data_IF_625480212637
#
_entry.id   IF_625480212637
#
_cell.length_a   1.000
_cell.length_b   1.000
_cell.length_c   1.000
_cell.angle_alpha   90.00
_cell.angle_beta   90.00
_cell.angle_gamma   90.00
#
_symmetry.space_group_name_H-M   'P 1'
#
loop_
_entity.id
_entity.type
_entity.pdbx_description
1 polymer ?
#
# COMPACT_ATOMS: atom_id res chain seq x y z
N UNK A 1 -25.98 -4.12 48.65
CA UNK A 1 -26.72 -3.13 47.75
C UNK A 1 -27.76 -2.99 48.32
N UNK A 2 -27.99 -1.66 47.80
CA UNK A 2 -29.06 -0.80 48.35
C UNK A 2 -28.97 0.78 47.99
N UNK A 3 -27.77 1.19 47.86
CA UNK A 3 -27.33 2.61 47.72
C UNK A 3 -27.25 3.36 46.03
N UNK A 4 -27.23 2.09 45.51
CA UNK A 4 -27.49 2.81 43.98
C UNK A 4 -28.70 3.55 42.96
N UNK A 5 -29.62 2.72 43.70
CA UNK A 5 -30.87 2.55 42.77
C UNK A 5 -31.39 3.98 43.03
N UNK A 6 -31.03 5.40 44.08
CA UNK A 6 -31.54 6.56 44.02
C UNK A 6 -31.29 7.55 43.44
N UNK A 7 -29.78 7.49 42.99
CA UNK A 7 -29.50 8.78 42.04
C UNK A 7 -29.88 8.69 40.33
N UNK A 8 -30.35 8.06 39.82
CA UNK A 8 -30.85 7.92 39.03
C UNK A 8 -32.54 8.42 38.51
N UNK A 9 -33.02 7.88 39.78
CA UNK A 9 -34.60 8.77 40.08
C UNK A 9 -34.72 10.11 40.09
N UNK A 10 -33.87 10.55 40.19
CA UNK A 10 -34.03 12.21 40.20
C UNK A 10 -33.34 12.90 39.18
N UNK A 11 -32.49 12.27 38.16
CA UNK A 11 -32.16 12.94 37.16
C UNK A 11 -33.09 12.81 36.00
N UNK A 12 -34.24 11.47 35.57
CA UNK A 12 -35.39 11.66 34.71
C UNK A 12 -36.36 12.81 35.01
N UNK A 13 -36.40 12.94 36.69
CA UNK A 13 -37.37 13.88 36.56
C UNK A 13 -37.24 15.90 36.56
N UNK A 14 -35.87 15.89 36.35
CA UNK A 14 -35.30 17.69 35.75
C UNK A 14 -35.62 17.16 34.34
N UNK A 15 -35.14 16.35 33.29
CA UNK A 15 -35.61 16.69 32.35
C UNK A 15 -37.70 16.72 31.57
N UNK A 16 -37.93 16.17 32.67
CA UNK A 16 -39.55 16.42 31.81
C UNK A 16 -39.87 17.31 32.67
N UNK A 17 -38.84 18.27 33.43
CA UNK A 17 -39.46 20.17 33.95
C UNK A 17 -38.90 21.03 32.37
N UNK A 18 -38.11 20.62 31.64
CA UNK A 18 -37.70 21.39 31.13
C UNK A 18 -38.38 21.48 29.19
N UNK A 19 -39.38 20.16 29.01
CA UNK A 19 -40.14 20.30 28.15
C UNK A 19 -41.81 21.03 27.73
N UNK A 20 -42.24 21.44 28.92
CA UNK A 20 -43.55 22.33 29.32
C UNK A 20 -43.39 24.12 29.31
N UNK A 21 -42.47 24.64 28.52
CA UNK A 21 -42.48 25.76 28.60
C UNK A 21 -41.74 26.66 26.87
N UNK A 22 -42.99 26.72 26.07
CA UNK A 22 -42.67 27.49 24.38
C UNK A 22 -43.86 27.03 23.88
N UNK A 23 -44.94 27.20 24.21
CA UNK A 23 -46.29 27.33 23.72
C UNK A 23 -46.59 28.97 22.73
N UNK A 24 -47.67 29.50 21.71
CA UNK A 24 -47.83 30.73 20.92
C UNK A 24 -46.56 30.48 19.78
N UNK A 25 -47.48 30.95 18.52
CA UNK A 25 -48.43 30.94 18.30
C UNK A 25 -48.73 31.11 16.83
N UNK A 26 -50.18 31.39 15.98
CA UNK A 26 -50.31 31.97 14.40
C UNK A 26 -50.18 32.97 14.29
N UNK A 27 -50.30 33.28 12.42
CA UNK A 27 -50.64 33.78 11.43
C UNK A 27 -49.94 35.13 10.98
N UNK A 28 -49.89 35.28 9.98
CA UNK A 28 -50.14 36.48 9.03
C UNK A 28 -49.80 35.89 7.31
N UNK A 29 -50.75 36.09 6.55
CA UNK A 29 -50.88 35.88 4.96
C UNK A 29 -50.24 36.86 4.54
N UNK A 30 -49.90 36.74 3.27
CA UNK A 30 -49.59 37.31 2.06
C UNK A 30 -48.67 37.83 0.98
N UNK A 31 -49.10 37.38 -0.09
CA UNK A 31 -48.37 37.82 -1.22
C UNK A 31 -47.22 37.76 -2.21
N UNK A 32 -47.31 36.91 -3.13
CA UNK A 32 -46.37 36.77 -4.27
C UNK A 32 -46.48 37.89 -5.27
N UNK A 33 -45.05 38.38 -5.72
CA UNK A 33 -44.56 39.48 -6.83
C UNK A 33 -43.45 38.83 -7.59
N UNK A 34 -43.27 38.83 -8.75
CA UNK A 34 -42.87 38.14 -9.75
C UNK A 34 -41.12 39.20 -10.03
N UNK A 35 -40.14 37.94 -10.61
CA UNK A 35 -38.81 38.72 -11.10
C UNK A 35 -38.31 39.64 -11.38
N UNK A 36 -37.07 39.95 -11.07
CA UNK A 36 -35.83 40.11 -11.53
C UNK A 36 -34.54 39.47 -11.47
N UNK A 37 -33.76 39.04 -12.82
CA UNK A 37 -32.20 39.07 -12.96
C UNK A 37 -31.86 40.35 -13.17
N UNK A 38 -30.94 40.49 -12.33
CA UNK A 38 -29.57 41.67 -12.65
C UNK A 38 -28.26 40.65 -12.61
N UNK A 39 -27.26 40.99 -13.82
CA UNK A 39 -26.09 40.17 -14.14
C UNK A 39 -24.69 41.18 -12.91
N UNK A 40 -23.84 40.26 -13.36
CA UNK A 40 -22.66 40.45 -12.63
C UNK A 40 -21.96 41.82 -12.37
N UNK A 41 -21.69 42.29 -11.04
CA UNK A 41 -20.29 42.67 -10.95
C UNK A 41 -20.46 43.14 -9.17
N UNK A 42 -19.88 42.37 -8.51
CA UNK A 42 -18.78 43.36 -7.64
C UNK A 42 -18.37 42.16 -5.93
N UNK A 43 -17.33 42.07 -6.25
CA UNK A 43 -16.61 41.63 -5.04
C UNK A 43 -16.75 42.16 -3.62
N UNK A 44 -16.47 41.30 -2.40
CA UNK A 44 -16.16 41.56 -1.21
C UNK A 44 -17.43 41.61 -0.35
N UNK A 45 -17.97 40.78 -0.01
CA UNK A 45 -18.20 40.37 1.87
C UNK A 45 -18.87 38.75 1.94
N UNK A 46 -18.20 37.77 2.30
CA UNK A 46 -18.60 36.55 3.08
C UNK A 46 -16.86 36.21 3.34
N UNK A 47 -17.32 36.96 4.65
CA UNK A 47 -16.17 36.02 5.75
C UNK A 47 -16.74 35.93 7.01
N UNK A 48 -16.53 34.68 7.82
CA UNK A 48 -17.16 34.54 9.08
C UNK A 48 -18.59 33.63 9.14
N UNK A 49 -18.22 32.31 8.75
CA UNK A 49 -19.46 31.58 9.34
C UNK A 49 -19.20 30.30 8.85
N UNK A 50 -17.75 29.70 8.39
CA UNK A 50 -17.47 28.42 8.05
C UNK A 50 -16.46 27.45 8.83
N UNK A 51 -16.02 28.12 10.17
CA UNK A 51 -14.45 27.90 11.07
C UNK A 51 -14.81 27.05 12.00
N UNK A 52 -15.96 27.34 12.61
CA UNK A 52 -16.52 26.82 13.96
C UNK A 52 -16.85 25.16 13.57
N UNK A 53 -17.61 24.82 13.02
CA UNK A 53 -18.39 23.90 12.29
C UNK A 53 -17.06 22.31 12.27
N UNK A 54 -16.18 22.92 11.15
CA UNK A 54 -14.86 22.22 11.04
C UNK A 54 -13.87 22.07 12.51
N UNK A 55 -13.58 22.71 13.38
CA UNK A 55 -13.25 22.60 14.67
C UNK A 55 -14.23 21.46 15.28
N UNK A 56 -15.22 21.61 15.58
CA UNK A 56 -16.07 20.83 16.45
C UNK A 56 -16.15 19.08 16.36
N UNK A 57 -16.42 19.17 14.79
CA UNK A 57 -16.46 17.70 14.10
C UNK A 57 -15.29 17.16 14.26
N UNK A 58 -13.79 18.25 13.99
CA UNK A 58 -12.02 17.60 14.29
C UNK A 58 -12.26 17.19 15.76
N UNK A 59 -13.15 18.13 16.85
CA UNK A 59 -12.65 17.49 18.24
C UNK A 59 -13.72 16.35 18.62
N UNK A 60 -15.10 15.88 18.15
CA UNK A 60 -15.59 15.47 18.23
C UNK A 60 -14.94 14.16 17.59
N UNK A 61 -14.68 13.82 16.28
CA UNK A 61 -13.37 12.71 15.79
C UNK A 61 -12.31 12.20 16.60
N UNK A 62 -11.59 13.32 17.06
CA UNK A 62 -10.52 12.86 18.17
C UNK A 62 -11.08 12.52 19.10
N UNK A 63 -12.00 12.75 19.88
CA UNK A 63 -12.88 11.80 21.29
C UNK A 63 -13.34 10.64 20.93
N UNK A 64 -13.88 10.68 19.64
CA UNK A 64 -14.06 8.76 19.05
C UNK A 64 -13.10 7.84 19.22
N UNK A 65 -12.24 8.70 18.09
CA UNK A 65 -10.49 8.13 18.32
C UNK A 65 -10.22 7.28 19.65
N UNK A 66 -10.19 8.81 20.47
CA UNK A 66 -9.30 8.28 21.78
C UNK A 66 -10.27 7.65 22.69
N UNK A 67 -11.72 7.43 22.64
CA UNK A 67 -12.38 6.17 22.96
C UNK A 67 -12.12 4.71 22.83
N UNK A 68 -12.13 4.82 21.15
CA UNK A 68 -11.92 3.20 20.75
C UNK A 68 -10.54 2.40 20.64
N UNK A 69 -9.61 3.79 20.36
CA UNK A 69 -8.13 3.43 19.71
C UNK A 69 -7.95 2.76 21.64
N UNK A 70 -7.72 3.28 22.32
CA UNK A 70 -7.08 3.21 23.98
C UNK A 70 -7.34 1.82 24.41
N UNK A 71 -8.35 1.10 24.26
CA UNK A 71 -8.81 -0.28 24.69
C UNK A 71 -7.97 -1.14 23.99
N UNK A 72 -7.64 -1.58 22.86
CA UNK A 72 -7.33 -2.71 22.13
C UNK A 72 -6.26 -2.59 21.28
N UNK A 73 -5.98 -1.31 20.67
CA UNK A 73 -4.46 -1.03 19.78
C UNK A 73 -3.55 -0.03 20.24
N UNK A 74 -2.69 -0.24 21.12
CA UNK A 74 -1.70 0.37 21.25
C UNK A 74 -1.30 1.86 20.20
N UNK A 75 -1.62 2.65 20.65
CA UNK A 75 -1.82 3.96 20.11
C UNK A 75 -0.60 4.66 20.26
N UNK A 76 0.04 4.48 20.70
CA UNK A 76 1.82 5.29 21.26
C UNK A 76 2.71 5.04 19.75
N UNK A 77 2.04 5.44 18.78
CA UNK A 77 2.88 5.65 17.76
C UNK A 77 3.57 7.34 18.40
N UNK A 78 5.01 6.73 17.59
CA UNK A 78 5.86 8.06 18.07
C UNK A 78 5.19 9.43 17.22
N UNK A 79 5.62 10.72 17.60
CA UNK A 79 5.07 11.46 16.71
C UNK A 79 5.06 11.80 15.02
N UNK A 80 3.99 11.59 14.74
CA UNK A 80 3.75 11.03 13.41
C UNK A 80 4.08 12.06 12.29
N UNK A 81 4.17 13.35 12.94
CA UNK A 81 4.64 14.87 12.11
C UNK A 81 6.28 14.57 11.11
N UNK A 82 7.30 13.77 11.68
CA UNK A 82 8.05 13.35 10.92
C UNK A 82 7.61 12.19 9.90
N UNK A 83 7.91 12.06 8.83
CA UNK A 83 8.18 11.26 7.94
C UNK A 83 8.59 10.52 7.85
N UNK A 84 9.20 8.96 8.34
CA UNK A 84 10.00 8.01 8.41
C UNK A 84 10.41 7.49 7.00
N UNK A 85 10.93 7.17 5.84
CA UNK A 85 11.19 6.39 5.14
C UNK A 85 12.57 5.28 5.03
N UNK A 86 12.08 4.45 4.44
CA UNK A 86 13.41 3.84 4.37
C UNK A 86 13.87 3.32 3.19
N UNK A 87 15.02 2.99 2.49
CA UNK A 87 16.13 3.34 1.24
C UNK A 87 16.65 1.67 1.88
N UNK A 88 15.69 0.19 1.05
CA UNK A 88 16.66 -0.67 1.14
C UNK A 88 16.64 -1.99 -0.26
N UNK A 89 17.65 -2.53 0.09
CA UNK A 89 18.52 -3.03 -1.40
C UNK A 89 17.30 -4.37 -1.43
N UNK A 90 17.23 -4.54 -2.96
CA UNK A 90 16.21 -5.99 -3.05
C UNK A 90 16.56 -7.26 -2.86
N UNK A 91 17.85 -7.06 -2.70
CA UNK A 91 19.23 -8.98 -2.20
C UNK A 91 18.68 -8.86 -0.91
N UNK A 92 18.18 -7.53 0.05
CA UNK A 92 18.25 -8.18 1.16
C UNK A 92 17.51 -9.59 1.43
N UNK A 93 16.80 -10.06 1.03
CA UNK A 93 15.60 -11.74 0.29
C UNK A 93 16.24 -12.55 -0.49
N UNK A 94 17.58 -12.18 -1.14
CA UNK A 94 18.66 -13.17 -1.54
C UNK A 94 18.46 -14.57 -1.24
N UNK A 95 17.83 -15.19 -0.80
CA UNK A 95 17.76 -16.62 -0.07
C UNK A 95 17.51 -17.56 -0.98
N UNK A 96 18.06 -18.99 -1.10
CA UNK A 96 17.95 -20.03 -1.91
C UNK A 96 16.13 -20.61 -1.84
N UNK A 97 16.14 -20.74 -0.70
CA UNK A 97 14.65 -21.01 -0.24
C UNK A 97 13.48 -19.13 -0.40
N UNK A 98 12.44 -19.81 -0.74
CA UNK A 98 11.60 -19.34 -1.12
C UNK A 98 10.73 -19.26 0.42
N UNK A 99 10.60 -20.61 1.06
CA UNK A 99 10.20 -20.26 2.46
C UNK A 99 11.20 -19.03 3.28
N UNK A 100 12.35 -19.07 3.23
CA UNK A 100 13.02 -17.99 3.90
C UNK A 100 12.82 -16.43 3.38
N UNK A 101 12.81 -16.51 2.50
CA UNK A 101 12.49 -15.02 1.52
C UNK A 101 11.11 -14.39 2.23
N UNK A 102 9.99 -15.32 2.31
CA UNK A 102 8.84 -15.05 2.58
C UNK A 102 9.08 -14.67 3.98
N UNK A 103 9.84 -15.12 4.98
CA UNK A 103 10.02 -14.77 6.41
C UNK A 103 10.44 -13.82 6.62
N UNK A 104 11.59 -13.20 5.78
CA UNK A 104 12.22 -12.34 5.50
C UNK A 104 11.22 -10.96 5.21
N UNK A 105 11.20 -10.90 3.98
CA UNK A 105 9.31 -9.98 3.75
C UNK A 105 8.75 -9.69 5.00
N UNK A 106 8.53 -10.37 5.71
CA UNK A 106 7.09 -10.50 6.77
C UNK A 106 7.88 -10.11 7.76
N UNK A 107 9.30 -10.41 7.95
CA UNK A 107 10.15 -10.05 9.31
C UNK A 107 10.37 -8.21 8.75
N UNK A 108 10.76 -7.77 8.05
CA UNK A 108 10.86 -6.49 7.75
C UNK A 108 9.34 -5.36 7.85
N UNK A 109 8.15 -6.26 7.03
CA UNK A 109 6.93 -5.94 7.46
C UNK A 109 6.87 -5.40 8.61
N UNK A 110 6.85 -5.80 9.41
CA UNK A 110 6.68 -6.01 11.09
C UNK A 110 7.49 -4.43 11.55
N UNK A 111 8.97 -4.76 11.47
CA UNK A 111 9.72 -3.93 11.53
C UNK A 111 9.23 -2.46 11.27
N UNK A 112 8.98 -2.22 9.92
CA UNK A 112 7.97 -1.52 9.11
C UNK A 112 6.91 -0.95 9.67
N UNK A 113 6.22 -1.29 10.51
CA UNK A 113 5.13 -1.31 11.03
C UNK A 113 4.87 -0.77 12.22
N UNK A 114 5.77 -1.76 13.34
CA UNK A 114 6.11 -0.89 14.61
C UNK A 114 6.96 0.04 14.84
N UNK A 115 7.86 0.40 13.92
CA UNK A 115 8.44 1.96 13.84
C UNK A 115 7.45 2.86 13.09
N UNK A 116 6.59 2.50 12.67
CA UNK A 116 5.41 3.41 11.72
C UNK A 116 6.04 3.71 10.64
N UNK A 117 6.73 3.47 9.73
CA UNK A 117 7.42 3.87 8.71
C UNK A 117 6.19 4.00 7.37
N UNK A 118 6.84 5.70 7.03
CA UNK A 118 5.43 5.95 6.27
C UNK A 118 5.94 5.40 4.78
N UNK A 119 6.87 5.04 4.47
CA UNK A 119 7.25 4.56 2.50
C UNK A 119 8.60 3.80 2.91
N UNK A 120 8.44 2.93 1.85
CA UNK A 120 9.41 1.36 1.74
C UNK A 120 9.94 1.49 0.33
N UNK A 121 11.54 2.43 0.22
CA UNK A 121 11.76 2.16 -0.95
C UNK A 121 12.70 1.26 -1.04
N UNK A 122 12.54 0.19 -2.55
CA UNK A 122 12.83 -0.61 -2.59
C UNK A 122 13.92 -0.57 -3.83
N UNK A 123 15.23 -0.80 -3.72
CA UNK A 123 16.28 -0.22 -5.04
C UNK A 123 16.59 -1.70 -4.97
N UNK A 124 16.84 -1.46 -6.64
CA UNK A 124 17.36 -2.88 -7.79
C UNK A 124 19.29 -2.17 -7.75
N UNK A 125 19.74 -3.25 -6.89
CA UNK A 125 21.13 -2.93 -6.63
C UNK A 125 21.66 -4.27 -7.82
N UNK A 126 21.40 -4.73 -7.97
CA UNK A 126 21.97 -5.78 -9.44
C UNK A 126 22.19 -6.59 -9.48
N UNK A 127 22.80 -7.27 -8.30
CA UNK A 127 23.78 -8.13 -7.95
C UNK A 127 23.29 -9.82 -8.09
N UNK A 128 21.59 -9.34 -8.30
CA UNK A 128 21.47 -11.14 -8.47
C UNK A 128 21.04 -11.06 -9.98
N UNK A 129 21.63 -10.24 -10.68
CA UNK A 129 22.20 -10.45 -12.23
C UNK A 129 22.98 -11.30 -12.37
N UNK A 130 24.36 -11.39 -11.44
CA UNK A 130 25.64 -12.45 -11.49
C UNK A 130 25.18 -13.60 -11.28
N UNK A 131 24.17 -14.07 -10.50
CA UNK A 131 23.43 -15.18 -10.03
C UNK A 131 22.50 -16.03 -11.24
N UNK A 132 21.98 -15.24 -11.43
CA UNK A 132 20.27 -15.35 -11.98
C UNK A 132 20.89 -16.03 -13.80
N UNK A 133 21.27 -14.85 -14.17
CA UNK A 133 22.25 -15.59 -15.59
C UNK A 133 22.39 -17.12 -16.23
N UNK A 134 23.13 -17.51 -14.82
CA UNK A 134 23.32 -18.50 -14.77
C UNK A 134 21.95 -19.32 -14.50
N UNK A 135 21.20 -19.40 -13.69
CA UNK A 135 19.89 -20.09 -13.81
C UNK A 135 18.76 -19.71 -15.13
N UNK A 136 19.00 -18.87 -15.54
CA UNK A 136 17.96 -18.50 -16.82
C UNK A 136 17.99 -19.36 -17.77
N UNK A 137 19.44 -19.61 -18.01
CA UNK A 137 19.60 -20.95 -19.00
C UNK A 137 19.08 -22.00 -18.62
N UNK A 138 19.23 -22.39 -17.31
CA UNK A 138 18.62 -23.77 -16.95
C UNK A 138 16.97 -23.41 -16.87
N UNK A 139 16.30 -22.48 -16.79
CA UNK A 139 15.08 -22.42 -16.63
C UNK A 139 14.44 -22.23 -17.92
N UNK A 140 14.88 -21.75 -18.83
CA UNK A 140 14.25 -21.65 -20.01
C UNK A 140 14.41 -23.12 -20.94
N UNK A 141 15.05 -23.81 -20.40
CA UNK A 141 14.81 -25.62 -20.74
C UNK A 141 13.75 -26.55 -20.11
N UNK A 142 13.34 -25.53 -19.23
CA UNK A 142 12.61 -26.40 -18.27
C UNK A 142 10.70 -25.73 -18.54
N UNK A 143 10.90 -24.80 -18.56
CA UNK A 143 9.51 -24.39 -19.11
C UNK A 143 9.17 -24.72 -20.59
N UNK A 144 9.90 -25.19 -21.77
CA UNK A 144 9.67 -25.41 -23.07
C UNK A 144 9.35 -27.65 -22.97
N UNK A 145 9.67 -27.68 -21.74
CA UNK A 145 8.96 -29.37 -21.23
C UNK A 145 7.91 -29.48 -21.02
N UNK A 146 7.47 -28.07 -20.40
CA UNK A 146 5.79 -28.50 -19.22
C UNK A 146 4.74 -27.73 -20.90
N UNK A 147 4.86 -27.03 -20.93
CA UNK A 147 4.00 -26.47 -22.27
C UNK A 147 4.09 -28.08 -23.72
N UNK A 148 4.88 -28.71 -23.84
CA UNK A 148 4.83 -29.78 -24.75
C UNK A 148 3.94 -30.82 -23.96
N UNK A 149 3.90 -30.75 -23.37
CA UNK A 149 3.68 -32.18 -22.09
C UNK A 149 1.86 -32.18 -21.87
N UNK A 150 1.33 -30.82 -21.69
CA UNK A 150 -0.29 -30.53 -21.85
C UNK A 150 -0.90 -30.69 -23.09
N UNK A 151 -0.46 -30.39 -24.24
CA UNK A 151 -0.99 -30.66 -25.22
C UNK A 151 -1.02 -31.83 -26.53
N UNK A 152 -0.31 -32.73 -25.50
CA UNK A 152 0.22 -34.46 -26.15
C UNK A 152 -1.85 -35.48 -25.04
N UNK A 153 -2.08 -34.60 -24.17
CA UNK A 153 -3.48 -35.20 -23.41
C UNK A 153 -4.39 -35.03 -23.52
N UNK A 154 -4.56 -33.72 -24.20
CA UNK A 154 -6.27 -33.40 -24.30
C UNK A 154 -6.65 -33.63 -25.56
N UNK A 155 -6.23 -34.71 -26.74
CA UNK A 155 -6.92 -35.26 -27.52
C UNK A 155 -7.01 -36.78 -27.52
N UNK A 156 -7.93 -37.20 -26.55
CA UNK A 156 -8.49 -38.98 -26.68
C UNK A 156 -9.35 -38.89 -25.19
N UNK A 157 -10.60 -38.85 -25.46
CA UNK A 157 -11.80 -39.34 -24.95
C UNK A 157 -13.07 -39.00 -25.94
N UNK A 158 -13.40 -39.86 -26.02
CA UNK A 158 -14.83 -40.32 -26.49
C UNK A 158 -14.73 -40.06 -28.01
N UNK A 159 -14.80 -40.84 -28.86
CA UNK A 159 -16.50 -42.01 -29.86
C UNK A 159 -15.75 -43.10 -29.82
N UNK A 160 -16.81 -44.05 -30.25
CA UNK A 160 -16.64 -45.47 -30.07
C UNK A 160 -16.35 -46.66 -31.53
N UNK A 161 -15.88 -47.53 -31.40
CA UNK A 161 -16.80 -48.46 -31.71
C UNK A 161 -16.65 -49.51 -33.53
N UNK A 162 -15.77 -50.05 -33.16
CA UNK A 162 -16.15 -51.45 -34.55
C UNK A 162 -15.67 -51.46 -36.04
N UNK A 163 -14.81 -52.38 -36.42
CA UNK A 163 -14.54 -53.13 -37.50
C UNK A 163 -13.22 -52.92 -38.83
N UNK A 164 -12.71 -53.18 -38.16
CA UNK A 164 -11.85 -54.33 -39.68
C UNK A 164 -11.49 -53.20 -40.78
N UNK A 165 -10.11 -54.47 -40.93
CA UNK A 165 -9.38 -54.36 -42.27
C UNK A 165 -8.66 -53.61 -42.84
N UNK A 166 -7.19 -53.71 -43.39
CA UNK A 166 -6.03 -53.58 -44.81
C UNK A 166 -6.35 -52.48 -45.10
N UNK A 167 -4.68 -52.22 -45.38
CA UNK A 167 -3.90 -52.29 -46.64
C UNK A 167 -3.92 -50.45 -47.22
N UNK A 168 -2.07 -50.66 -47.19
CA UNK A 168 -1.41 -49.87 -48.09
C UNK A 168 -0.95 -48.29 -48.37
N UNK A 169 0.00 -47.79 -48.36
CA UNK A 169 0.66 -47.18 -49.13
C UNK A 169 -0.01 -45.19 -49.60
N UNK A 170 0.93 -44.40 -48.76
CA UNK A 170 1.54 -43.43 -49.72
C UNK A 170 0.46 -42.32 -50.48
N UNK A 171 1.08 -40.92 -50.31
CA UNK A 171 1.78 -39.96 -50.52
C UNK A 171 0.80 -38.82 -51.17
N UNK A 172 1.43 -37.54 -50.95
CA UNK A 172 1.20 -35.98 -51.32
C UNK A 172 -0.30 -35.25 -50.99
N UNK A 173 0.39 -34.01 -50.63
CA UNK A 173 0.31 -32.57 -51.00
C UNK A 173 -1.33 -32.78 -51.89
N UNK A 174 -1.94 -31.49 -51.31
CA UNK A 174 -2.15 -30.16 -51.22
C UNK A 174 -2.93 -29.89 -51.63
N UNK A 175 -3.37 -28.37 -51.12
CA UNK A 175 -4.08 -26.97 -50.99
C UNK A 175 -5.94 -27.18 -51.88
N UNK A 176 -6.54 -26.78 -50.67
CA UNK A 176 -6.68 -25.41 -50.72
C UNK A 176 -8.34 -25.24 -51.34
N UNK A 177 -8.70 -23.88 -50.67
CA UNK A 177 -9.93 -23.38 -51.41
C UNK A 177 -11.81 -23.98 -51.19
N UNK A 178 -12.62 -23.14 -50.76
CA UNK A 178 -12.78 -21.63 -50.36
C UNK A 178 -13.87 -21.46 -49.86
N UNK A 179 -14.35 -20.67 -49.16
CA UNK A 179 -15.39 -19.60 -49.14
C UNK A 179 -16.94 -19.90 -48.69
N UNK A 180 -17.41 -19.53 -47.65
CA UNK A 180 -18.55 -18.83 -47.74
C UNK A 180 -19.44 -18.71 -46.40
N UNK A 181 -18.80 -17.51 -46.05
CA UNK A 181 -19.93 -16.07 -45.81
C UNK A 181 -21.34 -16.02 -44.98
N UNK A 182 -21.37 -15.41 -44.33
CA UNK A 182 -22.41 -14.35 -43.42
C UNK A 182 -22.90 -15.06 -41.94
N UNK A 183 -22.51 -14.34 -41.15
CA UNK A 183 -23.32 -13.11 -40.08
C UNK A 183 -23.66 -14.18 -39.13
N UNK A 184 -23.62 -13.49 -37.95
CA UNK A 184 -24.48 -12.78 -37.01
C UNK A 184 -23.74 -12.32 -35.57
N UNK A 185 -23.49 -11.18 -35.65
CA UNK A 185 -22.49 -10.02 -34.36
C UNK A 185 -23.61 -10.14 -33.04
N UNK A 186 -22.61 -10.64 -31.95
CA UNK A 186 -22.49 -10.44 -31.01
C UNK A 186 -21.29 -9.43 -29.96
N UNK A 187 -21.38 -8.36 -30.07
CA UNK A 187 -20.46 -7.43 -29.38
C UNK A 187 -20.21 -7.90 -27.39
N UNK A 188 -18.86 -8.18 -27.41
CA UNK A 188 -18.52 -7.89 -26.16
C UNK A 188 -17.45 -7.16 -25.96
N UNK A 189 -17.36 -6.11 -24.70
CA UNK A 189 -16.60 -5.05 -24.97
C UNK A 189 -15.18 -5.21 -23.85
N UNK A 190 -14.26 -4.63 -25.05
CA UNK A 190 -12.85 -4.28 -24.59
C UNK A 190 -13.00 -4.10 -23.36
N UNK A 191 -11.94 -4.52 -22.43
CA UNK A 191 -10.84 -3.99 -21.19
C UNK A 191 -9.80 -2.88 -21.72
N UNK A 192 -9.71 -1.76 -21.67
CA UNK A 192 -8.70 -1.22 -21.25
C UNK A 192 -7.62 -1.20 -20.43
N UNK A 193 -6.84 -2.15 -20.56
CA UNK A 193 -5.52 -2.18 -20.24
C UNK A 193 -4.71 -1.52 -21.35
N UNK A 194 -3.72 -0.87 -21.02
CA UNK A 194 -2.82 -0.38 -22.77
C UNK A 194 -2.06 -1.85 -22.77
N UNK A 195 -2.57 -2.05 -24.22
CA UNK A 195 -2.28 -2.66 -25.21
C UNK A 195 -2.01 -1.78 -26.17
N UNK A 196 -0.53 -1.90 -26.34
CA UNK A 196 -0.50 -1.35 -27.70
C UNK A 196 -1.22 -2.30 -28.65
N UNK A 197 -1.61 -1.63 -29.80
CA UNK A 197 -1.62 -2.39 -30.99
C UNK A 197 -0.44 -2.65 -31.52
N UNK A 198 -0.59 -3.99 -32.09
CA UNK A 198 1.02 -4.24 -32.60
C UNK A 198 0.52 -3.71 -33.97
N UNK A 199 0.98 -2.60 -34.66
CA UNK A 199 0.73 -2.08 -35.82
C UNK A 199 2.30 -2.91 -36.16
N UNK A 200 2.48 -3.45 -37.46
CA UNK A 200 3.83 -4.01 -37.82
C UNK A 200 4.13 -3.24 -38.96
N UNK A 201 4.95 -2.11 -37.97
CA UNK A 201 6.05 -0.83 -38.62
C UNK A 201 5.40 0.36 -37.37
N UNK A 202 6.19 0.02 -36.39
CA UNK A 202 7.25 1.65 -35.53
C UNK A 202 7.40 1.06 -34.33
N UNK A 203 8.55 1.78 -34.54
CA UNK A 203 9.62 1.60 -33.31
C UNK A 203 8.88 2.22 -31.45
N UNK A 204 9.52 1.20 -30.48
CA UNK A 204 10.30 2.43 -29.63
C UNK A 204 9.55 2.74 -27.94
N UNK A 205 9.27 2.03 -27.10
CA UNK A 205 9.53 2.09 -25.76
C UNK A 205 9.46 1.37 -25.28
N UNK A 206 10.93 0.32 -24.59
CA UNK A 206 11.66 -0.37 -23.34
C UNK A 206 10.74 0.14 -22.37
N UNK A 207 9.89 -0.86 -21.97
CA UNK A 207 9.55 -0.87 -20.34
C UNK A 207 10.44 -1.88 -19.85
N UNK A 208 11.33 -0.39 -18.10
CA UNK A 208 12.20 -1.32 -18.39
C UNK A 208 12.11 -2.18 -17.17
N UNK A 209 12.30 -3.39 -16.94
CA UNK A 209 11.93 -4.51 -16.35
C UNK A 209 12.67 -4.89 -14.92
N UNK A 210 11.80 -4.37 -13.68
CA UNK A 210 12.86 -5.01 -12.59
C UNK A 210 13.00 -5.75 -12.33
N UNK A 211 14.12 -6.58 -11.20
CA UNK A 211 14.40 -7.73 -11.17
C UNK A 211 13.39 -8.52 -10.55
N UNK A 212 13.08 -10.07 -10.27
CA UNK A 212 12.72 -11.19 -9.33
C UNK A 212 12.62 -10.39 -7.98
N UNK A 213 13.97 -10.17 -7.60
CA UNK A 213 13.70 -9.54 -5.55
C UNK A 213 12.75 -8.37 -5.62
N UNK A 214 12.95 -7.43 -6.53
CA UNK A 214 12.56 -6.48 -6.26
C UNK A 214 10.85 -6.78 -6.89
N UNK A 215 10.71 -7.25 -7.47
CA UNK A 215 8.88 -7.73 -7.59
C UNK A 215 8.55 -8.43 -6.68
N UNK A 216 9.35 -9.38 -6.26
CA UNK A 216 8.83 -10.38 -5.17
C UNK A 216 8.74 -9.43 -3.71
N UNK A 217 10.00 -8.80 -2.92
CA UNK A 217 9.88 -8.05 -1.77
C UNK A 217 8.95 -7.11 -2.15
N UNK A 218 8.53 -6.21 -3.29
CA UNK A 218 6.96 -5.70 -3.43
C UNK A 218 5.96 -5.94 -3.09
N UNK A 219 5.61 -7.25 -3.84
CA UNK A 219 4.37 -7.97 -3.90
C UNK A 219 3.89 -8.23 -2.54
N UNK A 220 4.50 -8.77 -1.49
CA UNK A 220 4.78 -9.51 -0.28
C UNK A 220 4.68 -8.07 0.57
N UNK A 221 5.33 -7.28 0.42
CA UNK A 221 5.35 -6.15 1.46
C UNK A 221 3.78 -5.46 1.30
N UNK A 222 3.70 -5.43 0.09
CA UNK A 222 1.99 -4.96 -0.13
C UNK A 222 1.24 -5.64 0.54
N UNK A 223 1.22 -6.84 0.54
CA UNK A 223 0.33 -8.03 0.84
C UNK A 223 0.35 -8.03 2.16
N UNK A 224 1.16 -7.98 2.86
CA UNK A 224 1.50 -7.95 4.46
C UNK A 224 0.51 -6.50 4.78
N UNK A 225 1.35 -5.18 4.69
CA UNK A 225 0.72 -4.19 4.74
C UNK A 225 -1.02 -4.16 4.38
N UNK A 226 -1.71 -4.69 3.59
CA UNK A 226 -3.22 -4.98 3.21
C UNK A 226 -4.02 -5.75 4.54
N UNK A 227 -5.32 -5.14 4.57
CA UNK A 227 -5.66 -5.59 5.79
C UNK A 227 -5.75 -6.65 5.30
N UNK A 228 -6.32 -8.12 6.13
CA UNK A 228 -6.51 -9.71 5.83
C UNK A 228 -7.95 -9.46 5.07
N UNK A 229 -9.02 -8.82 5.23
CA UNK A 229 -10.83 -9.25 5.08
C UNK A 229 -10.31 -8.57 3.04
N UNK A 230 -9.41 -7.58 3.20
CA UNK A 230 -8.99 -6.98 1.46
C UNK A 230 -8.45 -7.87 0.79
N UNK A 231 -7.43 -9.05 1.12
CA UNK A 231 -6.45 -9.75 0.61
C UNK A 231 -6.95 -10.56 -0.66
N UNK A 232 -8.24 -11.14 -0.43
CA UNK A 232 -9.24 -12.10 -1.74
C UNK A 232 -9.22 -11.08 -2.54
N UNK A 233 -9.87 -9.70 -2.35
CA UNK A 233 -10.26 -9.02 -3.74
C UNK A 233 -9.12 -8.37 -4.27
N UNK A 234 -7.97 -8.53 -3.24
CA UNK A 234 -6.59 -7.32 -3.94
C UNK A 234 -5.70 -8.45 -4.77
N UNK A 235 -5.38 -9.43 -4.33
CA UNK A 235 -4.38 -10.46 -4.31
C UNK A 235 -4.83 -11.60 -5.15
N UNK A 236 -4.50 -11.96 -6.97
CA UNK A 236 -4.95 -13.10 -7.36
C UNK A 236 -4.12 -14.29 -6.38
N UNK A 237 -3.99 -15.37 -6.86
CA UNK A 237 -3.20 -16.42 -6.63
C UNK A 237 -2.12 -16.25 -7.36
N UNK A 238 -0.82 -16.19 -6.45
CA UNK A 238 0.73 -15.76 -7.36
C UNK A 238 1.28 -16.77 -6.33
N UNK A 239 2.62 -17.20 -7.43
CA UNK A 239 3.70 -18.07 -6.67
C UNK A 239 4.23 -16.89 -6.04
N UNK A 240 4.08 -15.77 -5.84
CA UNK A 240 5.01 -15.07 -5.15
C UNK A 240 4.16 -14.75 -3.86
N UNK A 241 3.10 -15.35 -3.10
CA UNK A 241 2.40 -15.45 -2.02
C UNK A 241 2.18 -16.82 -1.57
N UNK A 242 2.90 -17.36 -2.31
CA UNK A 242 2.97 -19.22 -2.34
C UNK A 242 3.23 -19.71 -0.84
N UNK A 243 3.92 -19.34 -0.09
CA UNK A 243 4.24 -19.26 1.55
C UNK A 243 3.62 -18.14 2.20
N UNK A 244 2.37 -17.35 2.10
CA UNK A 244 1.98 -16.24 2.70
C UNK A 244 1.64 -17.02 4.21
N UNK A 245 1.29 -18.32 3.93
CA UNK A 245 0.60 -18.77 5.47
C UNK A 245 1.61 -19.00 6.69
N UNK A 246 2.97 -18.60 6.23
CA UNK A 246 3.79 -18.99 7.50
C UNK A 246 4.47 -17.22 7.52
N UNK A 247 4.35 -16.00 6.83
CA UNK A 247 4.33 -14.81 7.24
C UNK A 247 3.43 -14.50 8.41
N UNK A 248 4.73 -13.43 9.42
CA UNK A 248 4.39 -12.80 10.16
C UNK A 248 3.26 -11.54 10.14
N UNK A 249 1.73 -11.81 10.75
CA UNK A 249 1.21 -10.94 10.59
C UNK A 249 1.36 -9.40 11.24
N UNK A 250 1.34 -8.52 10.72
CA UNK A 250 1.94 -6.72 11.15
C UNK A 250 1.12 -6.16 12.12
N UNK A 251 -0.17 -6.62 11.82
CA UNK A 251 -1.32 -6.24 13.10
C UNK A 251 -1.64 -4.50 13.17
N UNK A 252 -0.87 -3.97 11.86
CA UNK A 252 -1.12 -2.66 12.31
C UNK A 252 -2.71 -1.63 12.60
N UNK A 253 -2.69 -0.48 13.41
CA UNK A 253 -3.93 0.22 13.61
C UNK A 253 -5.00 -0.36 12.19
N UNK A 254 -4.59 -0.05 11.24
CA UNK A 254 -5.67 -0.55 9.98
C UNK A 254 -6.05 -1.82 9.83
N UNK A 255 -5.54 -2.76 10.59
CA UNK A 255 -5.83 -4.31 10.44
C UNK A 255 -7.05 -4.43 11.35
N UNK A 256 -8.07 -3.90 11.21
CA UNK A 256 -9.15 -3.99 12.06
C UNK A 256 -10.29 -5.52 12.16
N UNK A 257 -10.51 -6.02 13.07
CA UNK A 257 -11.15 -7.11 13.04
C UNK A 257 -12.56 -7.03 12.78
N UNK A 258 -13.70 -7.65 12.70
CA UNK A 258 -14.60 -7.50 12.34
C UNK A 258 -15.77 -6.93 13.71
N UNK A 259 -15.28 -7.12 14.83
CA UNK A 259 -15.87 -6.63 16.13
C UNK A 259 -15.36 -5.27 16.42
N UNK A 260 -14.39 -4.83 15.65
CA UNK A 260 -13.27 -3.34 16.20
C UNK A 260 -14.32 -2.38 15.23
N UNK A 261 -14.50 -0.90 16.29
CA UNK A 261 -14.64 0.28 15.60
C UNK A 261 -13.67 1.37 15.55
N UNK A 262 -13.35 1.49 14.31
CA UNK A 262 -12.49 3.22 14.04
C UNK A 262 -13.46 3.94 13.09
N UNK A 263 -13.44 5.33 13.25
CA UNK A 263 -14.50 6.15 12.10
C UNK A 263 -13.70 6.28 11.12
N UNK A 264 -12.32 5.62 10.65
CA UNK A 264 -11.79 5.41 9.51
C UNK A 264 -11.72 3.58 9.53
N UNK A 265 -12.01 2.97 8.21
CA UNK A 265 -11.62 2.05 8.00
C UNK A 265 -11.29 1.63 6.09
N UNK A 266 -10.39 1.07 5.56
CA UNK A 266 -10.21 0.41 4.74
C UNK A 266 -11.10 -0.51 3.90
N UNK A 267 -11.06 -0.32 2.79
CA UNK A 267 -12.45 -0.83 1.72
C UNK A 267 -11.79 -0.83 0.34
N UNK A 268 -12.70 -1.96 -0.05
CA UNK A 268 -12.68 -2.34 -1.54
C UNK A 268 -13.89 -2.04 -2.15
N UNK A 269 -14.07 -1.09 -3.77
CA UNK A 269 -15.42 -0.86 -4.35
C UNK A 269 -15.29 -2.07 -5.08
N UNK A 270 -16.94 -2.69 -4.02
CA UNK A 270 -17.41 -4.10 -4.97
C UNK A 270 -18.36 -3.92 -5.85
N UNK A 271 -19.18 -2.66 -5.56
CA UNK A 271 -20.45 -2.58 -6.74
C UNK A 271 -20.52 -0.72 -6.79
N UNK A 272 -20.88 -0.73 -8.49
CA UNK A 272 -20.96 1.13 -8.70
C UNK A 272 -22.94 1.09 -8.70
N UNK A 273 -23.28 2.27 -8.36
CA UNK A 273 -24.93 2.45 -7.92
C UNK A 273 -24.81 3.63 -8.74
N UNK A 274 -26.13 3.84 -9.54
CA UNK A 274 -26.61 5.19 -10.46
C UNK A 274 -26.06 6.40 -9.53
N UNK A 275 -26.09 6.69 -8.45
CA UNK A 275 -25.69 7.65 -7.54
C UNK A 275 -24.40 7.58 -6.38
N UNK A 276 -23.65 6.69 -6.93
CA UNK A 276 -22.81 6.17 -5.74
C UNK A 276 -21.67 4.81 -5.47
N UNK A 277 -20.99 4.02 -5.05
CA UNK A 277 -20.32 3.02 -4.38
C UNK A 277 -20.79 2.12 -3.66
N UNK A 278 -20.75 1.23 -3.64
CA UNK A 278 -20.99 0.07 -2.15
C UNK A 278 -19.85 -0.78 -2.28
N UNK A 279 -18.75 -0.36 -0.88
CA UNK A 279 -17.62 -0.66 -0.48
C UNK A 279 -17.89 -2.02 0.69
N UNK A 280 -17.22 -2.81 0.33
CA UNK A 280 -16.62 -3.84 1.53
C UNK A 280 -16.12 -3.26 2.06
N UNK A 281 -15.98 -3.28 3.51
CA UNK A 281 -15.20 -2.43 4.40
C UNK A 281 -14.65 -3.55 5.59
N UNK A 282 -15.24 -4.91 5.55
CA UNK A 282 -14.73 -6.20 6.05
C UNK A 282 -15.56 -6.21 8.00
N UNK A 283 -16.61 -5.35 7.53
CA UNK A 283 -18.16 -5.55 8.60
C UNK A 283 -18.80 -6.55 8.07
N UNK A 284 -19.50 -6.83 8.87
CA UNK A 284 -21.09 -7.27 8.58
C UNK A 284 -22.12 -6.67 7.88
N UNK A 285 -21.61 -5.90 7.17
CA UNK A 285 -22.29 -4.64 6.26
C UNK A 285 -21.39 -4.19 5.27
N UNK A 286 -21.82 -3.71 4.30
CA UNK A 286 -21.20 -2.57 3.49
C UNK A 286 -21.10 -1.11 3.58
N UNK A 287 -20.46 -0.70 3.19
CA UNK A 287 -20.54 0.70 3.42
C UNK A 287 -20.97 1.53 2.04
N UNK A 288 -22.18 2.23 1.69
CA UNK A 288 -22.73 3.08 1.14
C UNK A 288 -22.10 4.25 1.24
N UNK A 289 -21.27 4.82 -0.24
CA UNK A 289 -20.83 5.63 -0.41
C UNK A 289 -22.01 6.96 -1.48
N UNK A 290 -22.57 7.82 -1.30
CA UNK A 290 -23.34 8.55 -2.17
C UNK A 290 -22.61 9.51 -3.19
N UNK A 291 -22.65 9.90 -4.11
CA UNK A 291 -21.97 10.88 -4.70
C UNK A 291 -20.97 10.97 -5.32
N UNK A 292 -20.52 9.83 -5.48
CA UNK A 292 -19.16 8.88 -5.98
C UNK A 292 -19.14 8.13 -6.70
N UNK A 293 -18.93 8.54 -8.37
CA UNK A 293 -19.39 7.16 -9.36
C UNK A 293 -18.07 7.22 -10.17
N UNK A 294 -17.15 7.99 -10.09
CA UNK A 294 -15.91 7.60 -10.94
C UNK A 294 -14.63 6.65 -10.30
N UNK A 295 -14.61 5.85 -9.13
CA UNK A 295 -14.44 5.04 -8.58
C UNK A 295 -14.63 3.36 -9.24
N UNK A 296 -13.50 2.89 -9.66
CA UNK A 296 -13.71 1.55 -10.43
C UNK A 296 -14.24 0.56 -9.43
N UNK A 297 -14.59 -0.29 -9.81
CA UNK A 297 -14.81 -2.09 -9.12
C UNK A 297 -13.15 -2.40 -8.73
N UNK A 298 -13.23 -2.78 -7.81
CA UNK A 298 -11.53 -3.56 -7.11
C UNK A 298 -11.20 -2.19 -6.95
N UNK A 299 -11.35 -0.97 -6.58
CA UNK A 299 -10.06 -0.07 -6.19
C UNK A 299 -10.49 -0.03 -4.49
N UNK A 300 -8.98 -0.15 -3.91
CA UNK A 300 -8.81 0.00 -2.89
C UNK A 300 -8.90 1.54 -2.52
N UNK A 301 -9.85 1.73 -0.97
CA UNK A 301 -10.21 3.14 -0.90
C UNK A 301 -9.85 3.18 0.94
N UNK A 302 -9.52 4.45 1.42
CA UNK A 302 -10.07 4.25 2.98
C UNK A 302 -11.13 5.27 3.09
N UNK A 303 -12.28 4.83 3.92
CA UNK A 303 -13.88 5.29 4.20
C UNK A 303 -13.62 6.14 5.21
N UNK A 304 -14.70 7.31 5.90
CA UNK A 304 -14.61 7.67 7.08
C UNK A 304 -16.39 7.31 7.44
N UNK A 305 -16.60 6.57 8.43
CA UNK A 305 -17.88 6.60 8.20
C UNK A 305 -18.81 7.80 8.94
N UNK A 306 -19.85 7.64 8.70
CA UNK A 306 -20.90 8.90 9.72
C UNK A 306 -21.56 8.86 10.89
N UNK A 307 -21.72 9.83 11.69
CA UNK A 307 -21.86 9.51 13.44
C UNK A 307 -22.97 8.34 13.46
N UNK A 308 -24.01 8.26 12.67
CA UNK A 308 -25.26 6.78 12.73
C UNK A 308 -24.55 5.86 12.78
N UNK A 309 -23.13 5.55 11.48
CA UNK A 309 -22.65 4.42 11.60
C UNK A 309 -22.53 3.50 13.06
N UNK A 310 -22.13 4.06 14.27
CA UNK A 310 -21.36 3.35 14.91
C UNK A 310 -22.44 3.18 15.91
N UNK A 311 -23.80 3.74 16.00
CA UNK A 311 -24.95 3.04 16.54
C UNK A 311 -25.40 1.30 15.59
N UNK A 312 -25.26 1.67 14.49
CA UNK A 312 -25.46 0.43 13.69
C UNK A 312 -24.57 -0.56 13.50
N UNK A 313 -22.97 -0.43 14.38
CA UNK A 313 -22.61 -1.43 14.41
C UNK A 313 -22.19 -1.24 15.88
N UNK A 314 -22.58 -1.30 16.82
CA UNK A 314 -23.18 -1.15 18.08
C UNK A 314 -24.64 -2.54 18.35
N UNK A 315 -25.65 -2.17 17.48
CA UNK A 315 -26.93 -3.32 17.38
C UNK A 315 -26.51 -4.03 16.66
N UNK A 316 -25.41 -4.32 15.64
CA UNK A 316 -25.31 -5.40 14.71
C UNK A 316 -26.59 -5.40 13.77
N UNK A 317 -26.39 -4.29 13.28
CA UNK A 317 -27.73 -4.42 12.38
C UNK A 317 -27.35 -4.96 10.82
N UNK A 318 -27.42 -6.48 10.24
CA UNK A 318 -26.82 -6.18 8.96
C UNK A 318 -27.73 -6.26 7.94
N UNK A 319 -28.77 -5.64 8.25
CA UNK A 319 -30.03 -5.36 7.14
C UNK A 319 -29.91 -4.02 6.52
N UNK A 320 -29.02 -3.00 6.89
CA UNK A 320 -28.93 -1.17 7.12
C UNK A 320 -27.26 -1.64 5.78
N UNK A 321 -27.06 -0.88 5.25
CA UNK A 321 -25.53 -0.37 5.05
C UNK A 321 -25.21 0.83 5.60
N UNK A 322 -23.52 0.73 6.43
CA UNK A 322 -23.12 1.66 7.04
C UNK A 322 -22.89 3.04 5.87
N UNK A 323 -23.22 4.54 6.36
CA UNK A 323 -22.82 5.39 5.83
C UNK A 323 -21.40 5.78 5.53
N UNK A 324 -20.91 6.05 4.86
CA UNK A 324 -19.41 6.77 4.64
C UNK A 324 -19.22 7.60 3.40
N UNK A 325 -17.98 8.31 3.63
CA UNK A 325 -17.70 8.84 2.50
C UNK A 325 -16.08 8.54 2.44
N UNK A 326 -15.44 8.59 1.18
CA UNK A 326 -14.32 8.59 0.93
C UNK A 326 -13.49 9.50 1.34
N UNK A 327 -12.16 9.01 1.97
CA UNK A 327 -11.35 10.21 2.40
C UNK A 327 -9.97 9.77 1.36
N UNK A 328 -8.84 11.11 1.91
CA UNK A 328 -7.36 10.24 1.79
C UNK A 328 -6.91 9.65 2.07
N UNK A 329 -6.27 8.80 2.24
CA UNK A 329 -5.40 7.94 3.02
C UNK A 329 -4.62 8.36 4.24
N UNK A 330 -4.02 9.59 4.00
CA UNK A 330 -3.29 10.51 4.75
C UNK A 330 -4.31 11.10 5.94
N UNK A 331 -5.48 10.87 5.67
CA UNK A 331 -5.82 11.44 6.81
C UNK A 331 -6.02 11.14 8.22
N UNK A 332 -5.67 9.62 8.63
CA UNK A 332 -5.78 8.84 9.66
C UNK A 332 -4.86 9.42 10.58
N UNK A 333 -3.66 9.74 9.74
CA UNK A 333 -2.15 9.77 10.22
C UNK A 333 -2.21 11.31 11.17
N UNK A 334 -3.21 12.45 10.62
CA UNK A 334 -3.38 13.83 10.91
C UNK A 334 -4.11 13.60 12.04
N UNK A 335 -5.11 12.64 12.72
CA UNK A 335 -5.49 11.91 14.17
C UNK A 335 -4.27 11.06 15.13
N UNK A 336 -3.34 11.17 14.51
CA UNK A 336 -2.21 10.31 15.46
C UNK A 336 -2.34 9.14 15.06
N UNK A 337 -3.03 8.44 14.03
CA UNK A 337 -3.06 7.40 13.60
C UNK A 337 -2.36 6.45 13.07
N UNK A 338 -1.52 5.68 13.27
CA UNK A 338 -0.68 5.04 12.03
C UNK A 338 -1.26 3.83 10.59
N UNK A 339 -1.30 3.98 9.75
CA UNK A 339 -2.29 4.06 8.46
C UNK A 339 -1.33 2.99 7.60
N UNK A 340 -0.27 2.20 8.23
CA UNK A 340 0.58 1.67 7.11
C UNK A 340 1.33 2.00 6.14
N UNK A 341 2.22 1.38 5.08
CA UNK A 341 3.15 1.92 4.49
C UNK A 341 2.71 2.12 2.92
N UNK A 342 3.06 2.80 2.55
CA UNK A 342 3.71 2.97 1.15
C UNK A 342 4.79 2.16 0.31
N UNK A 343 4.82 1.75 -1.04
CA UNK A 343 5.99 0.82 -1.34
C UNK A 343 6.71 1.64 -2.64
N UNK A 344 7.65 1.96 -3.36
CA UNK A 344 8.08 1.90 -4.12
C UNK A 344 9.46 1.32 -5.01
N UNK A 345 9.41 0.75 -6.06
CA UNK A 345 11.07 0.57 -6.74
C UNK A 345 11.36 1.42 -7.37
N UNK A 346 12.98 1.59 -6.79
CA UNK A 346 13.75 2.51 -7.45
C UNK A 346 14.81 1.78 -8.16
N UNK A 347 15.21 2.23 -9.85
CA UNK A 347 15.82 1.36 -10.38
C UNK A 347 17.20 1.11 -10.25
N UNK A 348 17.97 2.36 -9.35
CA UNK A 348 19.64 2.30 -8.92
C UNK A 348 19.51 2.77 -7.46
N UNK A 349 20.65 1.90 -6.73
CA UNK A 349 20.51 3.02 -5.51
C UNK A 349 20.45 4.30 -5.39
N UNK A 350 21.20 5.12 -6.71
CA UNK A 350 21.91 6.70 -7.02
C UNK A 350 20.29 7.13 -6.85
N UNK A 351 19.35 6.45 -7.38
CA UNK A 351 18.11 7.15 -7.60
C UNK A 351 17.43 8.31 -6.08
N UNK A 352 18.21 7.28 -5.27
CA UNK A 352 17.94 7.73 -3.73
C UNK A 352 17.99 9.19 -3.53
N UNK A 353 19.05 10.04 -4.45
CA UNK A 353 19.09 11.36 -4.23
C UNK A 353 18.17 12.22 -5.05
N UNK A 354 17.24 11.05 -5.50
CA UNK A 354 16.37 12.18 -6.70
C UNK A 354 15.18 12.49 -6.21
N UNK A 355 14.98 11.52 -4.62
CA UNK A 355 13.62 11.94 -4.35
C UNK A 355 13.54 13.07 -3.21
N UNK A 356 12.25 14.08 -3.40
CA UNK A 356 12.08 15.21 -2.04
C UNK A 356 12.21 14.71 -0.75
N UNK A 357 12.96 14.67 0.00
CA UNK A 357 12.88 14.59 1.08
C UNK A 357 13.90 15.34 1.66
N UNK A 358 14.17 15.53 3.22
CA UNK A 358 14.61 16.82 3.74
C UNK A 358 16.01 16.55 3.98
N UNK A 359 16.38 15.14 4.77
CA UNK A 359 16.98 14.72 5.25
C UNK A 359 17.37 12.72 4.82
N UNK A 360 18.75 12.81 4.15
CA UNK A 360 18.85 11.41 3.58
C UNK A 360 20.06 10.63 4.81
N UNK A 361 19.88 10.35 4.90
CA UNK A 361 21.25 9.26 6.37
C UNK A 361 21.21 8.13 5.61
N UNK A 362 22.39 7.68 5.47
CA UNK A 362 23.19 6.40 5.12
C UNK A 362 23.54 6.19 6.39
N UNK A 363 23.67 4.57 6.15
CA UNK A 363 24.20 3.62 7.50
C UNK A 363 25.16 2.66 7.28
N UNK A 364 26.41 3.17 7.70
CA UNK A 364 27.55 2.31 7.69
C UNK A 364 27.87 1.88 9.06
N UNK A 365 28.95 0.85 9.23
CA UNK A 365 29.40 0.74 10.29
C UNK A 365 30.80 1.91 10.43
N UNK A 366 31.52 2.10 9.42
CA UNK A 366 31.94 3.24 8.80
C UNK A 366 31.68 4.77 9.32
N UNK A 367 30.42 4.68 9.90
CA UNK A 367 29.86 6.14 9.28
C UNK A 367 30.26 6.78 11.11
N UNK A 368 29.59 7.81 11.25
CA UNK A 368 29.91 8.39 12.48
C UNK A 368 29.09 8.19 13.61
N UNK A 369 29.31 7.62 14.81
CA UNK A 369 28.90 7.80 15.93
C UNK A 369 27.36 8.51 15.96
N UNK A 370 26.00 8.02 16.62
CA UNK A 370 25.40 9.10 16.84
C UNK A 370 25.09 9.76 17.64
N UNK A 371 25.86 9.44 18.99
CA UNK A 371 25.53 10.77 19.67
C UNK A 371 25.39 12.35 19.71
N UNK A 372 26.12 12.70 18.87
CA UNK A 372 26.31 14.15 18.35
C UNK A 372 25.12 14.68 17.19
N UNK A 373 23.97 13.72 17.28
CA UNK A 373 23.11 13.86 15.94
C UNK A 373 21.87 14.26 16.59
N UNK A 374 21.41 14.51 18.13
CA UNK A 374 20.34 14.30 18.54
C UNK A 374 19.42 15.15 18.12
N UNK A 375 19.99 16.49 18.33
CA UNK A 375 19.61 18.23 18.24
C UNK A 375 19.00 18.28 16.56
N UNK A 376 19.86 18.01 15.50
CA UNK A 376 19.46 18.02 13.80
C UNK A 376 18.06 17.74 13.61
N UNK A 377 17.53 16.24 13.93
CA UNK A 377 16.85 15.35 13.67
C UNK A 377 15.34 15.94 13.98
N UNK A 378 15.32 16.81 14.57
CA UNK A 378 14.00 17.54 15.34
C UNK A 378 13.22 18.22 14.52
N UNK A 379 14.41 18.86 13.15
CA UNK A 379 13.75 19.92 12.55
C UNK A 379 13.33 19.41 11.45
N UNK A 380 13.35 18.48 10.85
CA UNK A 380 13.04 17.91 9.63
C UNK A 380 11.96 16.94 9.77
N UNK A 381 11.24 17.20 8.20
CA UNK A 381 9.44 16.91 8.09
C UNK A 381 9.99 15.67 7.81
N UNK A 382 10.62 15.41 6.80
CA UNK A 382 11.28 14.37 6.33
C UNK A 382 12.00 13.62 6.19
N UNK A 383 12.59 12.09 6.65
CA UNK A 383 13.74 11.72 6.93
C UNK A 383 14.00 10.00 6.04
N UNK A 384 14.82 10.29 5.46
CA UNK A 384 15.08 8.87 4.60
C UNK A 384 16.45 7.85 5.32
N UNK A 385 15.88 6.53 5.41
CA UNK A 385 17.19 6.34 6.37
C UNK A 385 17.31 5.19 5.49
N UNK A 386 18.66 4.84 4.56
CA UNK A 386 19.56 4.07 3.62
C UNK A 386 20.37 3.36 3.91
N UNK A 387 19.71 1.90 3.73
CA UNK A 387 20.25 0.32 4.33
C UNK A 387 21.29 -0.07 3.18
N UNK A 388 22.50 -0.27 3.20
CA UNK A 388 23.25 -1.14 2.34
C UNK A 388 22.87 -2.11 2.44
N UNK A 389 23.33 -3.50 1.34
CA UNK A 389 23.35 -5.26 1.45
C UNK A 389 24.62 -5.11 2.35
N UNK A 390 24.69 -6.46 2.53
CA UNK A 390 26.05 -7.08 2.72
C UNK A 390 27.72 -6.60 2.49
N UNK A 391 27.80 -6.34 1.38
CA UNK A 391 29.18 -5.17 0.74
C UNK A 391 28.65 -4.26 1.46
N UNK A 392 27.95 -3.56 1.77
CA UNK A 392 27.87 -2.13 2.50
C UNK A 392 27.16 -0.97 1.09
N UNK A 393 27.28 0.04 1.88
CA UNK A 393 26.83 1.48 0.96
C UNK A 393 27.60 1.95 -0.14
N UNK A 394 28.93 2.16 0.42
CA UNK A 394 30.25 2.53 -0.06
C UNK A 394 30.26 1.80 -1.57
N UNK A 395 30.82 0.02 -1.19
CA UNK A 395 30.98 -0.73 -2.16
C UNK A 395 29.72 -0.79 -3.17
N UNK A 396 28.44 -0.65 -2.83
CA UNK A 396 27.34 -0.23 -3.89
C UNK A 396 26.96 0.82 -4.71
N UNK A 397 27.87 1.88 -4.06
CA UNK A 397 27.57 2.91 -5.18
C UNK A 397 29.05 3.09 -6.19
N UNK A 398 29.80 2.55 -5.76
CA UNK A 398 30.99 2.27 -6.57
C UNK A 398 31.00 1.37 -7.57
N UNK A 399 30.23 0.47 -7.14
CA UNK A 399 29.62 -0.52 -8.30
C UNK A 399 29.00 -0.18 -9.20
N UNK A 400 28.24 0.49 -8.78
CA UNK A 400 26.73 1.47 -9.68
C UNK A 400 28.02 2.67 -10.66
N UNK A 401 28.66 3.14 -10.21
CA UNK A 401 29.41 4.34 -10.63
C UNK A 401 30.04 3.09 -12.01
N UNK A 402 30.44 2.28 -11.50
CA UNK A 402 31.93 1.55 -12.32
C UNK A 402 30.87 0.84 -13.50
N UNK A 403 29.67 0.26 -13.21
CA UNK A 403 28.63 -0.14 -14.39
C UNK A 403 28.11 1.08 -15.22
N UNK A 404 27.68 2.35 -15.37
CA UNK A 404 27.53 3.06 -15.48
C UNK A 404 28.23 3.58 -16.12
N UNK A 405 30.14 3.89 -15.66
CA UNK A 405 30.69 3.95 -16.52
C UNK A 405 31.61 3.14 -17.44
N UNK A 406 31.07 1.74 -17.24
CA UNK A 406 31.75 0.41 -18.07
C UNK A 406 33.01 0.52 -17.53
N UNK A 407 33.70 0.95 -16.58
CA UNK A 407 35.08 1.24 -16.08
C UNK A 407 35.53 0.47 -14.98
N UNK A 408 36.71 0.36 -14.90
CA UNK A 408 37.15 -0.40 -12.88
C UNK A 408 37.91 0.98 -12.46
N UNK A 409 37.92 1.83 -11.39
CA UNK A 409 38.95 2.37 -10.71
C UNK A 409 40.09 1.79 -9.80
N UNK A 410 40.99 2.16 -9.31
CA UNK A 410 42.40 2.13 -8.94
C UNK A 410 41.78 2.31 -7.43
N UNK A 411 42.20 1.73 -6.46
CA UNK A 411 41.35 1.98 -4.98
C UNK A 411 41.76 3.79 -4.29
N UNK A 412 42.75 3.94 -4.91
CA UNK A 412 42.91 6.12 -4.66
C UNK A 412 41.51 6.87 -5.18
N UNK A 413 40.87 6.27 -6.49
CA UNK A 413 39.65 7.06 -7.74
C UNK A 413 38.87 6.61 -7.08
N UNK A 414 38.30 5.09 -6.30
CA UNK A 414 37.33 4.72 -6.06
C UNK A 414 37.25 5.79 -4.45
N UNK A 415 38.36 5.94 -3.93
CA UNK A 415 38.15 6.98 -2.82
C UNK A 415 37.33 8.13 -2.94
N UNK A 416 38.62 8.73 -4.13
CA UNK A 416 37.78 10.07 -4.64
C UNK A 416 36.93 9.98 -5.25
N UNK A 417 36.21 9.35 -5.53
CA UNK A 417 34.53 9.30 -6.33
C UNK A 417 33.67 9.10 -4.73
N UNK A 418 34.14 8.02 -4.33
CA UNK A 418 33.17 7.59 -2.90
C UNK A 418 33.34 8.95 -1.97
N UNK A 419 34.00 9.73 -1.16
CA UNK A 419 33.93 11.10 -0.93
C UNK A 419 33.09 12.27 -1.47
N UNK A 420 33.00 12.11 -2.94
CA UNK A 420 32.28 13.04 -3.87
C UNK A 420 30.61 12.66 -3.77
N UNK A 421 30.37 11.22 -3.40
CA UNK A 421 28.93 10.96 -3.33
C UNK A 421 28.37 10.50 -1.99
N UNK A 422 29.57 10.70 -1.09
CA UNK A 422 28.91 10.70 0.86
C UNK A 422 28.75 11.94 0.85
N UNK A 423 29.25 13.16 0.17
CA UNK A 423 28.89 14.38 0.21
C UNK A 423 26.87 14.79 -0.20
N UNK A 424 26.40 13.57 -0.45
CA UNK A 424 25.37 13.97 -1.18
C UNK A 424 24.06 13.63 0.11
N UNK A 425 24.70 12.99 1.13
CA UNK A 425 23.88 12.42 2.40
C UNK A 425 24.29 13.56 3.27
N UNK A 426 23.32 13.64 4.07
CA UNK A 426 23.24 14.39 5.04
C UNK A 426 23.86 14.37 6.19
N UNK A 427 23.65 12.91 6.73
CA UNK A 427 23.99 11.91 7.29
C UNK A 427 24.88 10.37 6.88
N UNK A 428 26.43 10.21 7.26
CA UNK A 428 26.41 9.13 7.45
C UNK A 428 26.98 8.54 9.01
N UNK A 429 26.12 7.41 9.30
CA UNK A 429 26.25 6.91 10.38
C UNK A 429 26.78 5.57 10.51
N UNK A 430 26.59 5.39 11.86
CA UNK A 430 27.34 4.25 12.50
C UNK A 430 25.93 3.75 13.98
N UNK A 431 25.32 2.68 13.42
CA UNK A 431 24.04 2.70 14.48
C UNK A 431 24.06 1.80 15.88
N UNK A 432 25.53 1.18 15.68
CA UNK A 432 25.93 0.11 16.49
C UNK A 432 27.56 -0.45 16.96
N UNK A 433 27.82 1.23 17.64
CA UNK A 433 29.55 1.18 17.44
C UNK A 433 29.93 -0.07 18.88
N UNK A 434 30.79 -0.77 18.31
CA UNK A 434 30.91 -1.63 19.15
C UNK A 434 30.38 -2.85 19.06
N UNK A 435 30.04 -3.04 17.98
CA UNK A 435 29.84 -4.43 17.36
C UNK A 435 30.73 -5.46 17.59
N UNK A 436 29.95 -6.54 18.62
CA UNK A 436 31.07 -7.98 18.45
C UNK A 436 30.58 -9.15 17.69
N UNK A 437 29.93 -8.64 16.78
CA UNK A 437 30.08 -9.35 15.46
C UNK A 437 30.89 -8.85 14.20
N UNK A 438 31.62 -9.55 13.29
CA UNK A 438 31.57 -8.77 12.05
C UNK A 438 30.79 -7.54 11.30
N UNK A 439 29.53 -8.53 10.97
CA UNK A 439 28.79 -8.34 10.39
C UNK A 439 27.24 -8.28 10.83
N UNK A 440 26.42 -7.18 10.40
CA UNK A 440 25.13 -7.02 10.95
C UNK A 440 24.29 -6.56 9.74
N UNK A 441 23.69 -8.06 9.76
CA UNK A 441 22.73 -8.28 8.53
C UNK A 441 21.73 -6.56 8.21
N UNK A 442 21.45 -6.86 6.81
CA UNK A 442 20.19 -5.85 6.63
C UNK A 442 19.02 -5.50 7.64
N UNK A 443 18.56 -6.65 7.54
CA UNK A 443 17.28 -6.97 8.35
C UNK A 443 17.55 -6.67 10.12
N UNK A 444 18.68 -7.03 10.67
CA UNK A 444 19.36 -6.82 12.33
C UNK A 444 19.28 -5.31 11.97
N UNK A 445 20.27 -4.68 10.66
CA UNK A 445 20.84 -3.65 10.88
C UNK A 445 19.25 -2.53 11.00
N UNK A 446 18.43 -2.55 10.52
CA UNK A 446 16.98 -1.73 9.97
C UNK A 446 16.50 -1.80 11.68
N UNK A 447 16.14 -2.82 11.97
CA UNK A 447 15.81 -2.96 13.30
C UNK A 447 16.64 -2.37 14.60
N UNK A 448 17.74 -2.41 14.44
CA UNK A 448 18.75 -1.71 15.45
C UNK A 448 18.53 -0.17 15.53
N UNK A 449 18.28 0.50 13.89
CA UNK A 449 18.87 1.46 13.63
C UNK A 449 17.02 2.63 13.64
N UNK A 450 15.82 1.81 12.81
CA UNK A 450 14.47 2.54 13.49
C UNK A 450 14.55 2.41 15.05
N UNK A 451 14.96 1.36 15.90
CA UNK A 451 15.16 1.49 17.80
C UNK A 451 15.21 2.61 17.59
N UNK A 452 16.83 3.28 17.62
CA UNK A 452 17.28 4.53 18.04
C UNK A 452 16.49 5.62 17.30
N UNK A 453 16.27 5.70 15.87
CA UNK A 453 15.32 6.64 15.53
C UNK A 453 14.00 7.00 15.86
N UNK A 454 13.44 5.55 16.53
CA UNK A 454 12.26 6.04 17.30
C UNK A 454 12.03 6.63 18.42
N UNK A 455 13.42 6.16 19.38
CA UNK A 455 13.59 7.03 20.57
C UNK A 455 13.97 8.50 20.69
N UNK A 456 14.22 8.63 19.58
CA UNK A 456 14.89 10.01 19.09
C UNK A 456 13.69 11.06 18.81
N UNK A 457 12.94 10.42 17.88
CA UNK A 457 11.68 11.39 17.27
C UNK A 457 10.71 11.02 18.20
N UNK A 458 10.39 10.47 19.50
CA UNK A 458 9.61 10.69 20.73
C UNK A 458 8.80 11.71 20.52
#
# INVERSE_FOLDING_TARGET
>A
MKEKGKKDKKCIEKIKKKVKKGRYDKRTEGKAKHVDVPTNAQMNDVEFVHTNNLEETKNNLNEDINEFISKRIPNISRNLKVELFVAIPSTIINNRSDVIKSYLSSYLARIFTIFSISKVYIYDDQLANERLINKQTNYKSSENNYYKKEDINKCNQHADGSNRDEGKRSSKRSSSISDNIVSTNSRNGTWVANRECFNPQTEKKEKSEYSYLCKYLHYNLQYLETPQYLRKHLFPITHFLKHSGIMNAVDAPHHLRSDEWLPFREGVVVKKISNGIIVDVGLFSNALIENVSCIDIGTRVTVLFDAQSFEIFRKKNSKVLFTAKVIHPTIPKQYNVYWGYSIEILKSLSDIFNLQVDCIVGTSERGRVMDDVLSSLKNFSSILIVFGNRDGLEDLLIKEKEEEKKKSYSGEKKSRILNKILKKFDMFINTCPYQTSRTIRTEEAVTITLSLFHNMLK
#
